data_IF_999301187872
#
_entry.id   IF_999301187872
#
_cell.length_a   1.000
_cell.length_b   1.000
_cell.length_c   1.000
_cell.angle_alpha   90.00
_cell.angle_beta   90.00
_cell.angle_gamma   90.00
#
_symmetry.space_group_name_H-M   'P 1'
#
loop_
_entity.id
_entity.type
_entity.pdbx_description
1 polymer ?
#
# COMPACT_ATOMS: atom_id res chain seq x y z
N UNK A 1 -23.41 13.32 -20.32
CA UNK A 1 -22.14 12.09 -20.96
C UNK A 1 -22.15 11.19 -19.63
N UNK A 2 -22.00 10.57 -19.94
CA UNK A 2 -22.83 9.09 -18.67
C UNK A 2 -20.71 8.62 -18.07
N UNK A 3 -20.47 9.04 -17.31
CA UNK A 3 -18.49 8.73 -16.51
C UNK A 3 -18.96 7.47 -16.61
N UNK A 4 -18.33 6.01 -17.26
CA UNK A 4 -17.93 5.33 -17.25
C UNK A 4 -16.88 4.73 -16.41
N UNK A 5 -17.87 4.23 -14.83
CA UNK A 5 -16.97 3.61 -13.71
C UNK A 5 -15.91 2.68 -13.71
N UNK A 6 -14.86 3.29 -14.22
CA UNK A 6 -14.18 2.35 -14.34
C UNK A 6 -14.07 1.27 -13.10
N UNK A 7 -13.98 -0.37 -13.31
CA UNK A 7 -14.44 -0.98 -11.76
C UNK A 7 -12.82 -0.81 -11.12
N UNK A 8 -13.29 -1.55 -10.20
CA UNK A 8 -12.05 -1.30 -9.28
C UNK A 8 -11.37 -2.52 -9.87
N UNK A 9 -10.15 -2.39 -9.43
CA UNK A 9 -9.00 -2.89 -9.63
C UNK A 9 -8.13 -3.87 -8.69
N UNK A 10 -7.61 -4.84 -8.50
CA UNK A 10 -7.01 -5.57 -7.16
C UNK A 10 -5.70 -4.79 -7.51
N UNK A 11 -4.63 -4.46 -6.22
CA UNK A 11 -3.38 -3.96 -6.10
C UNK A 11 -2.40 -5.00 -6.14
N UNK A 12 -1.41 -5.16 -7.10
CA UNK A 12 -0.85 -6.27 -6.69
C UNK A 12 0.32 -6.12 -5.97
N UNK A 13 0.12 -7.31 -4.65
CA UNK A 13 0.86 -7.46 -3.72
C UNK A 13 2.37 -8.15 -3.56
N UNK A 14 3.37 -7.68 -3.38
CA UNK A 14 4.49 -8.69 -3.18
C UNK A 14 5.49 -8.67 -2.17
N UNK A 15 5.95 -9.67 -1.22
CA UNK A 15 6.87 -9.77 -0.59
C UNK A 15 8.50 -9.30 -0.75
N UNK A 16 8.99 -8.36 -0.70
CA UNK A 16 10.48 -7.34 -1.01
C UNK A 16 10.64 -8.34 -0.09
N UNK A 17 11.03 -8.24 1.14
CA UNK A 17 12.02 -9.06 1.82
C UNK A 17 11.35 -9.34 3.54
N UNK A 18 11.65 -10.72 4.11
CA UNK A 18 11.16 -11.10 4.97
C UNK A 18 12.55 -11.58 6.05
N UNK A 19 13.02 -11.19 7.09
CA UNK A 19 14.06 -11.15 8.04
C UNK A 19 13.75 -12.18 9.22
N UNK A 20 12.75 -12.53 9.20
CA UNK A 20 12.26 -13.58 10.60
C UNK A 20 11.04 -12.58 10.73
N UNK A 21 11.65 -11.28 11.71
CA UNK A 21 10.27 -10.51 12.57
C UNK A 21 10.22 -8.99 11.68
N UNK A 22 10.21 -8.90 10.69
CA UNK A 22 10.44 -7.90 10.05
C UNK A 22 10.01 -8.32 8.37
N UNK A 23 9.10 -8.13 7.57
CA UNK A 23 8.64 -8.08 6.89
C UNK A 23 8.75 -6.62 5.77
N UNK A 24 8.81 -6.88 4.70
CA UNK A 24 8.56 -5.64 3.57
C UNK A 24 7.71 -5.96 2.43
N UNK A 25 6.33 -5.44 2.48
CA UNK A 25 5.74 -6.21 1.19
C UNK A 25 5.77 -4.60 0.27
N UNK A 26 5.74 -4.75 -1.02
CA UNK A 26 5.78 -4.12 -2.22
C UNK A 26 3.76 -3.80 -2.34
N UNK A 27 3.38 -2.37 -2.67
CA UNK A 27 2.42 -2.72 -2.71
C UNK A 27 2.48 -1.63 -4.26
N UNK A 28 1.59 -1.85 -5.73
CA UNK A 28 2.07 -1.65 -6.79
C UNK A 28 0.42 -1.12 -6.90
N UNK A 29 0.39 0.18 -7.27
CA UNK A 29 -0.87 0.99 -7.97
C UNK A 29 -0.63 1.61 -9.30
N UNK A 30 -0.75 1.13 -10.07
CA UNK A 30 -0.36 1.95 -11.26
C UNK A 30 -0.85 3.37 -11.18
N UNK A 31 -0.10 4.57 -11.96
CA UNK A 31 -0.53 5.54 -12.09
C UNK A 31 -0.34 6.53 -10.65
N UNK A 32 0.28 5.95 -9.76
CA UNK A 32 0.51 6.91 -8.66
C UNK A 32 1.95 7.91 -9.15
N UNK A 33 1.61 8.75 -8.38
CA UNK A 33 2.99 10.14 -8.37
C UNK A 33 3.43 10.56 -6.99
N UNK A 34 4.51 10.01 -7.19
CA UNK A 34 4.67 10.51 -5.76
C UNK A 34 5.34 12.09 -5.46
N UNK A 35 5.04 12.78 -4.35
CA UNK A 35 5.26 14.09 -3.90
C UNK A 35 6.62 14.35 -3.58
N UNK A 36 7.06 14.87 -5.38
CA UNK A 36 8.85 15.83 -4.75
C UNK A 36 8.19 16.83 -4.21
N UNK A 37 8.53 16.95 -3.01
CA UNK A 37 8.66 17.76 -2.11
C UNK A 37 10.16 18.08 -1.59
N UNK A 38 10.79 19.16 -2.08
CA UNK A 38 12.20 19.42 -1.72
C UNK A 38 11.88 19.78 -0.06
N UNK A 39 10.84 19.79 0.44
CA UNK A 39 10.74 20.77 1.94
C UNK A 39 10.35 19.11 2.65
N UNK A 40 9.81 18.63 2.45
CA UNK A 40 9.39 17.35 3.26
C UNK A 40 10.36 16.78 4.44
N UNK A 41 11.59 17.36 4.38
CA UNK A 41 12.63 16.67 5.28
C UNK A 41 12.44 17.03 6.79
N UNK A 42 12.22 18.37 6.96
CA UNK A 42 11.70 18.34 8.12
C UNK A 42 10.55 18.51 9.18
N UNK A 43 9.31 18.02 8.00
CA UNK A 43 7.77 18.19 8.73
C UNK A 43 7.80 16.54 8.92
N UNK A 44 8.53 15.44 8.78
CA UNK A 44 8.35 13.59 8.78
C UNK A 44 9.24 13.48 10.15
N UNK A 45 9.76 14.64 11.28
CA UNK A 45 10.38 13.59 12.35
C UNK A 45 9.36 13.63 13.29
N UNK A 46 8.31 14.25 13.23
CA UNK A 46 7.11 14.32 14.15
C UNK A 46 6.41 13.51 14.18
N UNK A 47 5.97 12.89 12.80
CA UNK A 47 4.59 12.02 13.03
C UNK A 47 4.88 11.03 11.56
N UNK A 48 5.67 9.38 12.25
CA UNK A 48 5.49 8.71 11.50
C UNK A 48 4.30 8.73 10.97
N UNK A 49 3.97 8.37 9.45
CA UNK A 49 2.90 8.48 8.77
C UNK A 49 2.84 6.87 8.43
N UNK A 50 1.62 6.75 10.03
CA UNK A 50 0.86 5.21 9.70
C UNK A 50 -0.11 5.27 9.04
N UNK A 51 -0.42 6.42 7.99
CA UNK A 51 -1.77 6.83 7.20
C UNK A 51 -0.83 7.22 5.69
N UNK A 52 -1.30 6.77 5.05
CA UNK A 52 -0.77 6.15 3.36
C UNK A 52 -1.46 7.09 2.35
N UNK A 53 -2.71 8.56 3.27
CA UNK A 53 -2.99 9.14 2.36
C UNK A 53 -1.87 10.32 2.03
N UNK A 54 -1.14 10.28 2.67
CA UNK A 54 -0.26 11.58 2.06
C UNK A 54 0.69 11.45 1.46
N UNK A 55 1.03 10.79 1.25
CA UNK A 55 2.49 10.21 0.19
C UNK A 55 2.20 10.31 -1.13
N UNK A 56 0.90 10.50 -1.74
CA UNK A 56 0.70 10.77 -2.77
C UNK A 56 0.19 11.92 -3.38
N UNK A 57 0.49 12.29 -4.89
CA UNK A 57 0.23 13.38 -5.42
C UNK A 57 -1.38 13.22 -6.17
N UNK A 58 -1.61 12.39 -6.60
CA UNK A 58 -2.99 12.33 -6.98
C UNK A 58 -3.96 10.79 -6.86
N UNK A 59 -3.87 10.93 -5.30
CA UNK A 59 -4.15 9.17 -4.72
C UNK A 59 -5.24 10.06 -3.66
N UNK A 60 -6.50 9.34 -3.60
CA UNK A 60 -6.97 9.22 -2.46
C UNK A 60 -7.55 8.58 -1.87
N UNK A 61 -7.21 7.65 -0.97
CA UNK A 61 -7.72 6.65 -0.12
C UNK A 61 -8.82 6.46 0.35
N UNK A 62 -9.80 5.97 -0.08
CA UNK A 62 -11.36 6.11 0.61
C UNK A 62 -11.37 5.34 1.89
N UNK A 63 -10.83 4.06 1.89
CA UNK A 63 -10.52 3.40 3.05
C UNK A 63 -9.34 3.03 3.32
N UNK A 64 -8.85 2.91 4.68
CA UNK A 64 -7.52 1.91 5.14
C UNK A 64 -7.81 1.64 6.28
N UNK A 65 -7.55 0.08 6.69
CA UNK A 65 -7.30 -0.64 7.74
C UNK A 65 -6.30 -1.38 7.69
N UNK A 66 -5.25 -1.29 9.37
CA UNK A 66 -4.29 -2.37 9.36
C UNK A 66 -4.77 -3.02 10.61
N UNK A 67 -5.01 -3.90 10.67
CA UNK A 67 -4.97 -4.83 11.96
C UNK A 67 -4.07 -5.06 12.37
N UNK A 68 -4.29 -6.45 13.19
CA UNK A 68 -2.81 -7.04 13.98
C UNK A 68 -2.75 -7.87 12.49
N UNK A 69 -3.95 -8.56 11.95
CA UNK A 69 -4.17 -9.89 11.19
C UNK A 69 -4.41 -9.52 9.87
N UNK A 70 -4.74 -8.23 9.56
CA UNK A 70 -5.59 -8.06 7.67
C UNK A 70 -5.28 -6.79 7.54
N UNK A 71 -5.14 -6.16 6.53
CA UNK A 71 -4.90 -5.00 5.52
C UNK A 71 -6.14 -5.04 4.33
N UNK A 72 -6.61 -4.14 4.55
CA UNK A 72 -8.07 -3.43 3.37
C UNK A 72 -7.76 -2.14 3.08
N UNK A 73 -7.75 -1.86 2.23
CA UNK A 73 -7.62 -0.30 1.55
C UNK A 73 -8.44 -0.08 0.23
N UNK A 74 -8.93 1.13 -0.18
CA UNK A 74 -9.18 1.56 -1.34
C UNK A 74 -8.44 2.55 -1.95
N UNK A 75 -8.08 3.07 -2.94
CA UNK A 75 -7.24 4.19 -3.38
C UNK A 75 -8.04 4.44 -4.80
N UNK A 76 -8.31 5.84 -4.78
CA UNK A 76 -9.14 6.49 -6.21
C UNK A 76 -7.83 6.97 -6.65
N UNK A 77 -7.23 6.87 -7.97
CA UNK A 77 -5.96 7.32 -8.68
C UNK A 77 -6.72 8.52 -9.63
N UNK A 78 -6.31 9.14 -9.60
CA UNK A 78 -6.49 10.71 -10.21
C UNK A 78 -5.49 10.85 -11.40
N UNK A 79 -5.73 11.42 -12.90
CA UNK A 79 -4.56 11.73 -13.74
C UNK A 79 -3.94 12.39 -13.25
N UNK A 80 -3.65 13.21 -12.33
CA UNK A 80 -3.04 14.29 -11.25
C UNK A 80 -3.19 14.89 -10.43
N UNK A 81 -2.81 15.88 -9.71
CA UNK A 81 -2.71 16.74 -8.59
C UNK A 81 -4.09 17.71 -8.90
N UNK A 82 -3.90 18.00 -9.87
CA UNK A 82 -5.47 19.06 -10.21
C UNK A 82 -6.50 18.54 -10.50
N UNK A 83 -6.57 17.42 -11.01
CA UNK A 83 -7.85 16.13 -10.84
C UNK A 83 -8.36 15.94 -9.61
N UNK A 84 -7.47 15.63 -8.68
CA UNK A 84 -7.38 15.68 -7.43
C UNK A 84 -8.36 16.53 -6.55
N UNK A 85 -7.68 17.46 -6.70
CA UNK A 85 -8.60 18.72 -6.12
C UNK A 85 -9.24 19.04 -6.44
N UNK A 86 -9.60 18.88 -7.94
CA UNK A 86 -11.16 19.70 -8.14
C UNK A 86 -12.80 18.20 -8.30
N UNK A 87 -11.88 17.20 -7.44
CA UNK A 87 -12.44 15.71 -7.83
C UNK A 87 -12.96 15.58 -9.09
N UNK A 88 -12.10 15.10 -10.11
CA UNK A 88 -12.63 15.02 -11.46
C UNK A 88 -12.86 14.04 -11.53
N UNK A 89 -13.21 13.60 -12.91
CA UNK A 89 -13.40 12.02 -12.92
C UNK A 89 -11.85 10.98 -12.54
N UNK A 90 -12.10 9.57 -11.56
CA UNK A 90 -11.30 8.79 -11.12
C UNK A 90 -10.61 8.41 -11.73
N UNK A 91 -9.54 8.32 -12.90
CA UNK A 91 -8.85 7.36 -13.61
C UNK A 91 -9.27 5.65 -13.23
N UNK A 92 -8.69 5.89 -12.08
CA UNK A 92 -9.04 4.31 -11.39
C UNK A 92 -8.94 4.20 -9.88
N UNK A 93 -10.06 3.25 -9.49
CA UNK A 93 -9.66 3.26 -8.18
C UNK A 93 -9.29 1.61 -8.05
N UNK A 94 -8.02 1.76 -7.03
CA UNK A 94 -7.66 0.01 -6.62
C UNK A 94 -7.87 -0.12 -5.18
N UNK A 95 -7.68 -1.60 -5.34
CA UNK A 95 -8.61 -1.90 -3.75
C UNK A 95 -6.78 -3.26 -3.63
N UNK A 96 -7.10 -3.34 -2.25
CA UNK A 96 -6.32 -4.48 -2.17
C UNK A 96 -6.99 -5.20 -0.30
N UNK A 97 -6.81 -6.80 -0.59
CA UNK A 97 -7.71 -6.97 0.87
C UNK A 97 -7.09 -8.17 1.18
N UNK A 98 -6.78 -8.37 2.04
CA UNK A 98 -6.20 -9.50 3.24
C UNK A 98 -6.44 -9.69 4.11
N UNK A 99 -7.51 -11.02 4.47
CA UNK A 99 -8.40 -11.34 5.59
C UNK A 99 -7.92 -11.81 6.73
N UNK A 100 -6.49 -12.40 6.45
CA UNK A 100 -5.75 -13.23 7.32
C UNK A 100 -4.07 -13.12 6.64
N UNK A 101 -3.47 -12.34 7.21
CA UNK A 101 -1.75 -12.62 7.02
C UNK A 101 -1.20 -14.22 7.61
N UNK A 102 0.05 -14.35 7.05
CA UNK A 102 1.00 -15.65 7.92
C UNK A 102 0.75 -15.99 8.99
N UNK A 103 1.38 -14.62 9.69
CA UNK A 103 1.67 -13.74 10.82
C UNK A 103 0.82 -12.58 11.85
N UNK A 104 0.88 -12.73 12.67
CA UNK A 104 0.04 -11.29 13.31
C UNK A 104 1.29 -10.41 13.02
N UNK A 105 0.80 -9.24 13.29
CA UNK A 105 1.79 -8.23 12.63
C UNK A 105 1.21 -6.65 13.77
N UNK A 106 2.41 -5.95 14.50
CA UNK A 106 2.05 -4.69 15.12
C UNK A 106 1.66 -3.44 14.02
N UNK A 107 0.42 -3.74 14.30
CA UNK A 107 0.28 -2.42 13.15
C UNK A 107 0.30 -1.01 13.71
N UNK A 108 0.86 -0.86 14.91
CA UNK A 108 1.40 0.60 14.96
C UNK A 108 2.47 0.66 15.06
N UNK A 109 3.69 -0.20 14.86
CA UNK A 109 4.89 -0.08 13.81
C UNK A 109 5.05 0.12 13.16
N UNK A 110 3.70 -0.15 11.97
CA UNK A 110 3.52 -0.10 10.46
C UNK A 110 3.95 1.03 10.11
N UNK A 111 4.70 0.81 8.79
CA UNK A 111 5.57 1.80 8.21
C UNK A 111 5.40 2.06 6.67
N UNK A 112 4.49 3.08 5.91
CA UNK A 112 4.35 3.61 4.45
C UNK A 112 5.05 4.29 3.90
N UNK A 113 5.76 4.00 2.73
CA UNK A 113 6.70 4.83 2.03
C UNK A 113 6.35 4.92 0.62
N UNK A 114 6.05 5.81 0.09
CA UNK A 114 6.00 6.28 -1.30
C UNK A 114 7.39 5.92 -2.12
N UNK A 115 7.51 5.09 -2.88
CA UNK A 115 8.95 4.70 -3.54
C UNK A 115 8.86 5.33 -5.37
N UNK A 116 9.33 6.05 -5.41
CA UNK A 116 9.70 6.23 -7.21
C UNK A 116 10.93 5.10 -7.64
N UNK A 117 10.41 3.96 -8.47
CA UNK A 117 11.58 3.06 -9.66
C UNK A 117 12.10 4.39 -10.55
N UNK A 118 13.34 4.04 -11.33
CA UNK A 118 14.03 4.27 -11.86
C UNK A 118 12.98 4.89 -13.58
N UNK A 119 11.97 3.85 -13.52
CA UNK A 119 10.64 3.85 -14.66
C UNK A 119 10.23 5.27 -14.50
N UNK A 120 9.80 5.18 -13.12
CA UNK A 120 9.14 7.15 -12.82
C UNK A 120 7.61 6.17 -12.09
N UNK A 121 7.52 4.47 -12.20
CA UNK A 121 6.50 4.32 -11.81
C UNK A 121 6.40 4.13 -10.15
N UNK A 122 5.48 4.68 -9.35
CA UNK A 122 5.90 4.59 -7.67
C UNK A 122 5.02 3.54 -7.28
N UNK A 123 5.33 2.98 -5.58
CA UNK A 123 4.62 1.89 -5.55
C UNK A 123 4.75 2.25 -3.71
N UNK A 124 4.30 1.73 -3.10
CA UNK A 124 4.03 1.48 -1.46
C UNK A 124 5.38 0.48 -1.04
N UNK A 125 5.95 0.52 -0.32
CA UNK A 125 6.94 -0.17 0.90
C UNK A 125 5.67 -0.19 2.40
N UNK A 126 5.25 -1.05 2.47
CA UNK A 126 4.57 -1.20 3.77
C UNK A 126 5.57 -2.84 4.66
N UNK A 127 6.19 -1.71 5.68
CA UNK A 127 7.22 -2.36 6.36
C UNK A 127 6.41 -2.58 7.48
N UNK A 128 6.32 -4.08 8.18
CA UNK A 128 5.50 -4.47 9.08
C UNK A 128 6.47 -5.33 10.29
N UNK A 129 6.02 -5.36 11.78
CA UNK A 129 6.81 -6.24 12.44
C UNK A 129 6.01 -7.35 12.89
N UNK A 130 6.62 -8.32 12.55
CA UNK A 130 5.45 -9.61 13.33
C UNK A 130 5.87 -9.81 14.91
N UNK A 131 4.44 -10.36 15.20
CA UNK A 131 4.61 -10.54 16.96
C UNK A 131 4.11 -12.09 17.05
N UNK A 132 3.94 -12.56 16.38
CA UNK A 132 4.10 -14.16 16.20
C UNK A 132 4.53 -15.11 14.97
N UNK A 133 4.44 -16.54 15.17
CA UNK A 133 4.97 -17.27 13.53
C UNK A 133 6.31 -16.71 13.22
N UNK A 134 7.22 -16.74 13.96
CA UNK A 134 8.67 -15.71 13.27
C UNK A 134 9.16 -16.46 12.12
N UNK A 135 8.88 -17.91 12.45
CA UNK A 135 9.86 -18.92 11.56
C UNK A 135 8.73 -18.99 10.48
N UNK A 136 8.20 -18.58 9.68
CA UNK A 136 7.27 -18.60 8.70
C UNK A 136 7.59 -17.52 7.71
N UNK A 137 8.49 -17.84 6.99
CA UNK A 137 8.90 -16.77 5.79
C UNK A 137 7.80 -16.51 4.63
N UNK A 138 7.61 -15.13 4.96
CA UNK A 138 6.06 -14.70 4.32
C UNK A 138 6.54 -14.84 2.31
N UNK A 139 7.40 -15.21 1.88
CA UNK A 139 8.27 -15.04 0.44
C UNK A 139 8.03 -16.29 0.06
N UNK A 140 8.65 -17.37 0.84
CA UNK A 140 8.41 -18.54 0.55
C UNK A 140 6.66 -18.85 0.57
N UNK A 141 6.20 -18.24 1.30
CA UNK A 141 4.13 -18.67 1.62
C UNK A 141 4.10 -18.23 0.68
N UNK A 142 4.29 -17.05 0.01
CA UNK A 142 3.42 -15.86 -1.27
C UNK A 142 4.06 -17.13 -2.35
N UNK A 143 5.55 -17.37 -2.81
CA UNK A 143 5.32 -17.88 -3.72
C UNK A 143 4.96 -19.73 -4.13
N UNK A 144 4.45 -19.98 -2.37
CA UNK A 144 3.95 -21.21 -3.08
C UNK A 144 2.71 -21.30 -3.13
N UNK A 145 1.38 -20.03 -2.23
CA UNK A 145 0.78 -19.61 -3.08
C UNK A 145 -0.36 -18.78 -3.51
N UNK A 146 0.79 -17.70 -4.05
CA UNK A 146 0.91 -17.15 -5.18
C UNK A 146 -0.09 -16.23 -4.47
N UNK A 147 -0.47 -16.01 -2.81
CA UNK A 147 -0.89 -15.26 -2.26
C UNK A 147 -0.74 -15.04 -0.64
N UNK A 148 -1.02 -13.37 -0.36
CA UNK A 148 -0.33 -13.55 1.08
C UNK A 148 -1.38 -13.65 2.48
N UNK A 149 -2.92 -13.77 1.49
CA UNK A 149 -4.06 -14.21 2.45
C UNK A 149 -4.18 -15.55 2.54
N UNK A 150 -4.19 -16.27 3.77
CA UNK A 150 -3.98 -17.42 4.28
C UNK A 150 -5.73 -17.78 4.24
N UNK A 151 -6.68 -16.63 4.47
CA UNK A 151 -8.08 -17.26 3.55
C UNK A 151 -8.08 -17.48 2.58
N UNK A 152 -7.17 -17.13 1.81
CA UNK A 152 -7.09 -17.75 -0.11
C UNK A 152 -6.19 -19.16 -0.22
N UNK A 153 -6.50 -19.50 1.04
CA UNK A 153 -5.20 -20.75 0.33
C UNK A 153 -5.61 -22.49 1.02
#
# INVERSE_FOLDING_TARGET
MSSEINPAREATLSVLKDNGNKVILTINIPGLRRRRSIFQSIINLFSKPSNPFRLSTNAHFANYALTNGSLDFSVDVYENKQALREHSEIRQTYFCKIDQFPSRINPESAEFELVEAESGNCYFLLTCIKLDNLNTNWKEFQDTHGTLDVAKV
#
